data_IF_496620005802
#
_entry.id   IF_496620005802
#
_cell.length_a   1.000
_cell.length_b   1.000
_cell.length_c   1.000
_cell.angle_alpha   90.00
_cell.angle_beta   90.00
_cell.angle_gamma   90.00
#
_symmetry.space_group_name_H-M   'P 1'
#
loop_
_entity.id
_entity.type
_entity.pdbx_description
1 polymer ?
#
# COMPACT_ATOMS: atom_id res chain seq x y z
N UNK A 1 -7.08 3.37 24.31
CA UNK A 1 -6.09 3.41 23.13
C UNK A 1 -4.90 2.28 23.69
N UNK A 2 -4.99 1.01 22.97
CA UNK A 2 -3.46 0.09 23.36
C UNK A 2 -2.21 1.13 22.89
N UNK A 3 -2.03 2.12 24.07
CA UNK A 3 -0.38 3.01 23.89
C UNK A 3 0.25 2.49 25.15
N UNK A 4 0.04 0.70 25.52
CA UNK A 4 0.98 0.63 26.32
C UNK A 4 0.95 -0.84 26.03
N UNK A 5 2.07 -2.06 26.28
CA UNK A 5 2.31 -3.15 26.01
C UNK A 5 1.11 -3.77 26.44
N UNK A 6 0.76 -4.84 26.15
CA UNK A 6 -0.13 -5.73 27.36
C UNK A 6 0.62 -6.48 28.17
N UNK A 7 0.04 -6.46 29.63
CA UNK A 7 0.97 -7.54 30.71
C UNK A 7 1.55 -8.99 29.91
N UNK A 8 2.20 -9.50 30.15
CA UNK A 8 2.64 -11.31 30.11
C UNK A 8 1.33 -11.80 30.27
N UNK A 9 0.93 -12.48 29.63
CA UNK A 9 -0.27 -13.57 29.21
C UNK A 9 0.17 -15.44 29.20
N UNK A 10 0.02 -15.91 30.01
CA UNK A 10 0.25 -17.52 29.32
C UNK A 10 -0.12 -18.01 28.12
N UNK A 11 -1.63 -17.68 28.00
CA UNK A 11 -2.39 -18.26 27.29
C UNK A 11 -2.22 -17.37 25.44
N UNK A 12 -1.34 -16.12 25.85
CA UNK A 12 -1.52 -15.58 24.44
C UNK A 12 -0.70 -14.62 23.96
N UNK A 13 -0.49 -14.81 23.36
CA UNK A 13 0.80 -13.83 22.58
C UNK A 13 0.36 -12.58 22.26
N UNK A 14 0.86 -11.80 22.25
CA UNK A 14 0.64 -10.47 21.79
C UNK A 14 1.79 -9.50 21.31
N UNK A 15 1.86 -8.83 20.27
CA UNK A 15 2.43 -7.91 19.35
C UNK A 15 1.96 -6.50 19.12
N UNK A 16 2.72 -5.80 20.28
CA UNK A 16 2.21 -4.47 20.00
C UNK A 16 3.52 -3.72 18.93
N UNK A 17 2.27 -2.75 18.31
CA UNK A 17 3.35 -1.84 17.20
C UNK A 17 2.43 -0.61 17.80
N UNK A 18 3.38 0.23 17.74
CA UNK A 18 3.28 2.27 18.39
C UNK A 18 3.13 2.59 16.71
N UNK A 19 1.49 2.89 15.92
CA UNK A 19 2.10 3.47 14.82
C UNK A 19 1.21 4.34 15.03
N UNK A 20 0.69 5.70 14.16
CA UNK A 20 -0.08 6.96 14.27
C UNK A 20 -0.58 6.94 12.61
N UNK A 21 -1.69 7.29 12.34
CA UNK A 21 -1.89 6.95 11.13
C UNK A 21 -0.91 7.67 9.66
N UNK A 22 0.01 8.43 10.30
CA UNK A 22 0.59 9.11 9.26
C UNK A 22 1.94 8.15 9.10
N UNK A 23 1.66 7.68 9.87
CA UNK A 23 3.73 6.77 10.80
C UNK A 23 4.10 6.05 9.05
N UNK A 24 5.27 5.52 9.27
CA UNK A 24 6.05 4.58 8.16
C UNK A 24 5.93 3.44 8.65
N UNK A 25 4.66 2.60 8.06
CA UNK A 25 4.55 1.27 8.60
C UNK A 25 5.41 0.13 8.18
N UNK A 26 6.51 0.44 6.92
CA UNK A 26 7.00 -0.60 6.15
C UNK A 26 8.05 -1.24 6.68
N UNK A 27 8.43 -0.14 8.15
CA UNK A 27 9.96 -0.76 8.92
C UNK A 27 8.55 -2.07 9.89
N UNK A 28 8.00 -2.65 9.99
CA UNK A 28 7.06 -3.57 10.76
C UNK A 28 6.36 -4.75 9.88
N UNK A 29 6.51 -4.17 8.39
CA UNK A 29 5.60 -5.06 7.47
C UNK A 29 6.40 -6.99 8.11
N UNK A 30 7.74 -6.84 8.53
CA UNK A 30 8.51 -7.63 8.31
C UNK A 30 7.67 -8.37 9.71
N UNK A 31 7.94 -8.17 10.88
CA UNK A 31 7.60 -8.39 11.97
C UNK A 31 5.88 -8.85 12.23
N UNK A 32 5.24 -7.80 11.52
CA UNK A 32 3.97 -7.67 11.48
C UNK A 32 3.30 -9.32 11.48
N UNK A 33 3.77 -9.41 9.64
CA UNK A 33 3.76 -10.60 9.10
C UNK A 33 3.91 -11.72 9.40
N UNK A 34 5.66 -12.09 10.29
CA UNK A 34 5.89 -13.18 10.70
C UNK A 34 4.75 -13.48 12.18
N UNK A 35 4.66 -12.32 12.87
CA UNK A 35 3.74 -12.88 13.67
C UNK A 35 2.18 -13.73 13.28
N UNK A 36 1.77 -12.99 12.28
CA UNK A 36 0.34 -13.42 12.07
C UNK A 36 0.61 -14.98 11.73
N UNK A 37 1.62 -14.94 10.41
CA UNK A 37 2.07 -16.15 9.57
C UNK A 37 2.07 -17.34 11.00
N UNK A 38 2.95 -17.30 12.02
CA UNK A 38 3.16 -18.06 12.58
C UNK A 38 1.98 -18.65 13.59
N UNK A 39 1.25 -17.24 14.19
CA UNK A 39 0.01 -17.86 14.63
C UNK A 39 -1.04 -18.69 13.76
N UNK A 40 -1.17 -18.61 12.83
CA UNK A 40 -2.13 -19.15 11.68
C UNK A 40 -1.30 -20.53 11.09
N UNK A 41 -0.39 -20.97 10.96
CA UNK A 41 0.43 -22.15 10.59
C UNK A 41 0.73 -22.78 12.09
N UNK A 42 0.04 -22.31 13.17
CA UNK A 42 0.37 -22.42 14.44
C UNK A 42 -0.97 -23.42 14.69
N UNK A 43 -2.30 -22.85 13.70
CA UNK A 43 -3.14 -23.56 14.13
C UNK A 43 -4.49 -22.71 14.99
N UNK A 44 -3.64 -21.57 15.21
CA UNK A 44 -4.19 -20.46 16.49
C UNK A 44 -5.35 -19.06 15.44
N UNK A 45 -5.69 -18.36 15.89
CA UNK A 45 -6.45 -16.97 15.66
C UNK A 45 -5.72 -16.19 15.92
N UNK A 46 -6.17 -15.16 15.38
CA UNK A 46 -5.18 -14.05 15.32
C UNK A 46 -6.47 -12.95 14.86
N UNK A 47 -6.21 -12.16 16.25
CA UNK A 47 -7.08 -10.91 16.46
C UNK A 47 -6.00 -9.71 16.44
N UNK A 48 -6.72 -8.96 15.31
CA UNK A 48 -5.71 -7.39 14.70
C UNK A 48 -7.20 -6.54 15.10
N UNK A 49 -6.27 -5.60 15.80
CA UNK A 49 -7.29 -4.16 16.00
C UNK A 49 -6.32 -2.99 16.06
N UNK A 50 -6.76 -2.17 15.75
CA UNK A 50 -6.34 -0.90 16.54
C UNK A 50 -7.18 0.02 17.21
N UNK A 51 -7.68 2.03 16.98
CA UNK A 51 -8.30 2.09 17.64
C UNK A 51 -9.44 2.14 17.65
N UNK A 52 -10.36 2.48 16.27
CA UNK A 52 -11.46 2.34 15.59
C UNK A 52 -11.74 1.42 14.54
N UNK A 53 -10.16 0.41 13.96
CA UNK A 53 -10.68 -0.59 13.44
C UNK A 53 -10.70 0.07 11.72
N UNK A 54 -9.65 1.11 11.48
CA UNK A 54 -10.27 1.90 10.09
C UNK A 54 -9.03 1.50 9.57
N UNK A 55 -7.88 2.19 10.03
CA UNK A 55 -6.42 2.63 9.03
C UNK A 55 -5.32 1.53 9.46
N UNK A 56 -4.57 1.71 10.64
CA UNK A 56 -3.36 0.62 10.83
C UNK A 56 -3.89 -0.74 11.02
N UNK A 57 -4.98 -1.41 11.58
CA UNK A 57 -5.29 -2.39 11.53
C UNK A 57 -5.62 -3.26 10.36
N UNK A 58 -6.20 -2.31 9.21
CA UNK A 58 -6.27 -2.48 7.66
C UNK A 58 -5.84 -2.83 7.08
N UNK A 59 -4.46 -1.75 7.41
CA UNK A 59 -2.86 -1.90 6.68
C UNK A 59 -2.23 -3.13 6.91
N UNK A 60 -2.11 -3.66 8.32
CA UNK A 60 -1.67 -5.08 8.74
C UNK A 60 -2.26 -5.98 8.19
N UNK A 61 -3.18 -5.98 7.51
CA UNK A 61 -4.11 -7.25 7.18
C UNK A 61 -4.23 -7.16 5.98
N UNK A 62 -3.63 -6.10 5.37
CA UNK A 62 -3.48 -5.90 3.77
C UNK A 62 -1.69 -6.35 3.52
N UNK A 63 -1.05 -6.07 4.02
CA UNK A 63 0.26 -6.31 4.21
C UNK A 63 0.19 -7.85 4.53
N UNK A 64 -0.37 -8.63 5.35
CA UNK A 64 -0.50 -10.00 5.15
C UNK A 64 -0.94 -10.68 3.81
N UNK A 65 -1.82 -10.07 3.46
CA UNK A 65 -2.49 -10.74 2.08
C UNK A 65 -1.87 -10.80 0.99
N UNK A 66 -0.92 -9.44 0.92
CA UNK A 66 0.14 -8.97 -0.21
C UNK A 66 1.39 -10.11 0.28
N UNK A 67 1.52 -10.65 1.27
CA UNK A 67 3.12 -11.60 1.71
C UNK A 67 2.53 -12.93 0.66
N UNK A 68 1.06 -12.96 1.17
CA UNK A 68 0.91 -14.53 0.65
C UNK A 68 0.25 -14.90 -0.74
N UNK A 69 0.11 -13.40 -1.49
CA UNK A 69 -0.39 -13.46 -3.13
C UNK A 69 0.02 -12.24 -3.36
N UNK A 70 0.85 -12.72 -5.11
CA UNK A 70 1.07 -11.41 -5.41
C UNK A 70 0.60 -10.19 -6.01
N UNK A 71 -0.27 -9.27 -4.70
CA UNK A 71 -1.46 -9.24 -5.52
C UNK A 71 -1.28 -7.56 -4.56
N UNK A 72 -1.38 -6.23 -5.58
CA UNK A 72 -1.56 -4.93 -4.89
C UNK A 72 -2.46 -5.13 -3.47
N UNK A 73 -1.74 -3.40 -2.83
CA UNK A 73 -2.53 -2.95 -1.63
C UNK A 73 -4.05 -3.19 -1.79
N UNK A 74 -4.47 -2.31 -3.57
CA UNK A 74 -5.66 -2.11 -3.52
C UNK A 74 -6.66 -3.37 -3.92
N UNK A 75 -5.44 -4.54 -4.83
CA UNK A 75 -6.18 -5.98 -5.18
C UNK A 75 -6.42 -6.54 -3.52
N UNK A 76 -5.85 -6.42 -2.74
CA UNK A 76 -5.67 -7.21 -1.37
C UNK A 76 -6.96 -6.43 -0.79
N UNK A 77 -7.58 -5.16 -0.70
CA UNK A 77 -8.06 -4.36 -0.12
C UNK A 77 -9.70 -4.66 -0.67
N UNK A 78 -9.60 -5.27 -2.03
CA UNK A 78 -11.08 -5.53 -2.92
C UNK A 78 -11.31 -6.74 -2.17
N UNK A 79 -10.12 -7.63 -2.44
CA UNK A 79 -10.87 -9.09 -1.44
C UNK A 79 -10.85 -9.25 0.02
N UNK A 80 -10.78 -7.97 0.60
CA UNK A 80 -11.37 -8.59 1.80
C UNK A 80 -12.55 -7.67 1.99
N UNK A 81 -13.03 -6.84 1.38
CA UNK A 81 -14.35 -6.34 0.90
C UNK A 81 -15.03 -7.32 1.05
N UNK A 82 -14.79 -8.45 -0.12
CA UNK A 82 -15.85 -9.60 -0.54
C UNK A 82 -16.06 -10.28 0.61
N UNK A 83 -15.65 -10.26 1.44
CA UNK A 83 -15.46 -11.57 2.46
C UNK A 83 -15.84 -10.95 3.74
N UNK A 84 -15.94 -9.44 4.47
CA UNK A 84 -16.34 -8.73 5.27
C UNK A 84 -16.88 -7.64 4.58
N UNK A 85 -18.21 -7.95 4.31
CA UNK A 85 -19.02 -6.40 3.32
C UNK A 85 -19.64 -5.06 4.96
N UNK A 86 -19.36 -5.69 6.06
CA UNK A 86 -19.61 -5.26 7.07
C UNK A 86 -18.72 -4.40 7.84
N UNK A 87 -17.21 -4.86 7.29
CA UNK A 87 -16.14 -3.37 7.59
C UNK A 87 -15.90 -2.28 7.13
N UNK A 88 -16.70 -1.41 7.67
CA UNK A 88 -16.44 -0.06 7.50
C UNK A 88 -15.21 0.24 7.34
N UNK A 89 -14.64 0.37 6.33
CA UNK A 89 -13.21 0.64 6.07
C UNK A 89 -13.25 1.85 5.42
N UNK A 90 -13.30 2.67 6.37
CA UNK A 90 -13.20 4.59 6.24
C UNK A 90 -12.05 4.78 5.10
N UNK A 91 -11.34 3.43 5.23
CA UNK A 91 -9.97 4.03 3.79
C UNK A 91 -11.47 3.88 2.43
N UNK A 92 -12.22 3.68 2.43
CA UNK A 92 -13.39 4.00 0.93
C UNK A 92 -14.06 5.43 0.90
N UNK A 93 -13.91 6.11 2.20
CA UNK A 93 -14.39 7.19 1.79
C UNK A 93 -14.14 8.27 0.68
N UNK A 94 -12.91 8.36 0.71
CA UNK A 94 -11.55 8.60 -0.20
C UNK A 94 -11.81 8.11 -1.80
N UNK A 95 -13.04 7.45 -2.37
CA UNK A 95 -13.37 6.46 -3.87
C UNK A 95 -14.65 7.16 -3.86
N UNK A 96 -15.78 7.44 -3.06
CA UNK A 96 -16.93 7.86 -3.63
C UNK A 96 -17.25 9.80 -3.89
N UNK A 97 -16.23 10.23 -4.51
CA UNK A 97 -16.31 11.55 -5.25
C UNK A 97 -16.07 12.57 -4.66
N UNK A 98 -15.30 12.30 -3.66
CA UNK A 98 -14.57 13.88 -3.01
C UNK A 98 -12.75 14.03 -3.84
N UNK A 99 -12.69 14.90 -4.82
CA UNK A 99 -11.87 15.22 -5.39
C UNK A 99 -10.29 14.76 -5.32
N UNK A 100 -10.25 13.74 -6.67
CA UNK A 100 -8.89 12.92 -7.26
C UNK A 100 -7.60 13.84 -6.67
N UNK A 101 -7.60 15.42 -6.78
CA UNK A 101 -6.30 16.22 -6.43
C UNK A 101 -6.02 16.32 -4.75
N UNK A 102 -6.25 15.60 -3.57
CA UNK A 102 -5.63 15.10 -2.35
C UNK A 102 -5.44 14.03 -2.11
N UNK A 103 -4.88 12.97 -2.76
CA UNK A 103 -4.31 11.69 -2.14
C UNK A 103 -3.15 11.66 -1.73
N UNK A 104 -2.35 13.25 -1.68
CA UNK A 104 -1.21 13.53 -1.24
C UNK A 104 -1.62 13.97 0.53
N UNK A 105 -3.38 14.14 1.12
CA UNK A 105 -3.19 14.88 2.82
C UNK A 105 -3.84 13.23 3.06
N UNK A 106 -4.26 12.25 2.02
CA UNK A 106 -4.74 11.13 3.47
C UNK A 106 -4.61 10.52 3.86
N UNK A 107 -4.44 10.08 5.00
CA UNK A 107 -3.32 9.13 6.22
C UNK A 107 -3.67 7.79 5.31
N UNK A 108 -5.04 6.97 5.48
CA UNK A 108 -5.41 5.93 4.36
C UNK A 108 -4.52 5.92 3.15
N UNK A 109 -4.36 6.26 2.25
CA UNK A 109 -3.13 6.82 1.24
C UNK A 109 -1.92 6.15 1.51
N UNK A 110 -1.21 6.78 2.54
CA UNK A 110 -0.18 6.66 2.61
C UNK A 110 0.42 4.97 3.29
N UNK A 111 -0.66 4.35 3.62
CA UNK A 111 -0.09 2.87 4.05
C UNK A 111 -0.40 2.02 3.00
N UNK A 112 -1.11 1.90 1.61
CA UNK A 112 -1.64 1.61 0.83
C UNK A 112 -0.32 1.84 0.21
N UNK A 113 0.51 3.11 0.05
CA UNK A 113 1.57 3.51 -0.83
C UNK A 113 2.88 2.58 -0.32
N UNK A 114 3.00 2.83 0.99
CA UNK A 114 3.93 2.31 1.56
C UNK A 114 4.05 0.35 1.16
N UNK A 115 3.10 0.07 1.52
CA UNK A 115 2.50 -1.47 1.26
C UNK A 115 3.04 -1.99 0.02
N UNK A 116 2.66 -1.39 -0.71
CA UNK A 116 3.04 -1.75 -2.48
C UNK A 116 4.80 -1.13 -2.85
N UNK A 117 5.11 0.02 -1.86
CA UNK A 117 6.32 -0.16 -1.86
C UNK A 117 7.48 -0.96 -1.56
N UNK A 118 6.99 -1.18 -0.02
CA UNK A 118 7.75 -2.79 0.32
C UNK A 118 7.57 -4.09 -0.42
N UNK A 119 6.58 -4.44 -1.08
CA UNK A 119 6.75 -5.46 -1.89
C UNK A 119 6.69 -5.29 -3.37
N UNK A 120 7.34 -3.97 -3.87
CA UNK A 120 7.79 -3.83 -5.10
C UNK A 120 6.61 -4.02 -6.37
N UNK A 121 5.36 -3.47 -5.58
CA UNK A 121 4.12 -3.58 -6.22
C UNK A 121 3.96 -2.40 -6.63
N UNK A 122 2.82 -1.77 -8.20
CA UNK A 122 2.51 -1.24 -8.97
C UNK A 122 1.00 -1.21 -8.65
N UNK A 123 0.10 -0.08 -9.14
CA UNK A 123 -1.18 -0.52 -8.92
C UNK A 123 -1.17 -0.35 -10.36
N UNK A 124 -2.26 -1.18 -10.88
CA UNK A 124 -2.82 -1.56 -12.34
C UNK A 124 -3.61 -0.19 -12.45
N UNK A 125 -4.08 0.63 -12.29
CA UNK A 125 -4.98 1.57 -12.49
C UNK A 125 -4.29 3.16 -12.28
N UNK A 126 -2.42 3.30 -12.41
CA UNK A 126 -1.74 4.52 -13.01
C UNK A 126 -1.80 4.48 -14.38
N UNK A 127 -3.57 5.13 -14.61
CA UNK A 127 -3.87 5.53 -15.92
C UNK A 127 -2.44 6.75 -16.48
N UNK A 128 -1.35 6.31 -17.08
CA UNK A 128 -0.29 7.31 -17.26
C UNK A 128 -1.12 8.95 -17.72
N UNK A 129 -0.27 9.97 -16.35
CA UNK A 129 -0.60 10.92 -16.70
C UNK A 129 -0.74 11.50 -18.26
N UNK A 130 -1.73 11.87 -18.88
CA UNK A 130 -1.98 12.34 -20.03
C UNK A 130 -0.67 13.19 -20.67
N UNK A 131 -0.05 14.23 -19.62
CA UNK A 131 0.91 15.10 -19.87
C UNK A 131 2.44 14.12 -19.71
N UNK A 132 2.53 13.52 -18.75
CA UNK A 132 3.39 12.36 -18.37
C UNK A 132 3.68 11.93 -19.92
N UNK A 133 2.79 11.33 -20.21
CA UNK A 133 2.89 10.52 -21.24
C UNK A 133 3.03 11.54 -22.74
N UNK A 134 2.76 12.39 -22.77
CA UNK A 134 3.33 13.92 -23.81
C UNK A 134 4.60 14.48 -23.83
N UNK A 135 5.06 14.81 -22.81
CA UNK A 135 6.48 15.15 -21.99
C UNK A 135 7.40 13.78 -22.51
N UNK A 136 7.06 12.43 -22.31
CA UNK A 136 8.03 11.16 -22.61
C UNK A 136 7.84 11.52 -24.09
N UNK A 137 7.02 11.31 -25.01
CA UNK A 137 6.97 11.51 -26.15
C UNK A 137 7.80 12.34 -27.09
N UNK A 138 8.08 13.92 -26.58
CA UNK A 138 9.09 14.92 -26.58
C UNK A 138 10.17 14.51 -26.65
N UNK A 139 10.63 13.93 -25.18
CA UNK A 139 12.08 13.46 -24.91
C UNK A 139 12.71 12.72 -25.80
N UNK A 140 11.67 11.62 -26.55
CA UNK A 140 11.95 10.36 -27.31
C UNK A 140 12.67 11.08 -27.96
N UNK A 141 11.58 12.26 -28.98
CA UNK A 141 11.41 13.29 -30.50
C UNK A 141 13.20 13.54 -30.22
N UNK A 142 13.24 14.65 -29.37
CA UNK A 142 14.69 15.27 -29.08
C UNK A 142 15.90 14.35 -29.04
N UNK A 143 15.98 13.44 -28.08
CA UNK A 143 16.52 12.39 -28.10
C UNK A 143 16.93 11.63 -30.11
N UNK A 144 15.67 11.95 -30.78
CA UNK A 144 15.66 11.14 -31.94
C UNK A 144 16.80 12.29 -33.08
N UNK A 145 16.18 13.27 -32.86
CA UNK A 145 16.74 14.41 -33.61
C UNK A 145 18.28 14.45 -33.48
N UNK A 146 18.88 14.10 -32.19
CA UNK A 146 20.24 14.49 -32.52
C UNK A 146 21.50 13.80 -33.43
N UNK A 147 20.73 13.36 -34.52
CA UNK A 147 21.59 11.96 -35.01
C UNK A 147 22.13 12.28 -36.62
N UNK A 148 21.57 13.94 -37.36
CA UNK A 148 21.74 14.05 -38.29
C UNK A 148 22.44 14.99 -38.70
N UNK A 149 23.84 15.19 -38.52
CA UNK A 149 24.88 16.15 -39.17
C UNK A 149 24.71 15.83 -40.83
N UNK A 150 24.52 17.42 -41.53
CA UNK A 150 24.92 17.43 -42.72
C UNK A 150 26.16 16.75 -43.36
N UNK A 151 25.95 16.02 -43.99
CA UNK A 151 27.49 15.52 -44.74
C UNK A 151 27.56 16.83 -46.41
N UNK A 152 28.61 17.05 -46.77
CA UNK A 152 29.38 17.80 -47.29
C UNK A 152 29.00 17.61 -48.24
N UNK A 153 28.49 18.06 -49.30
CA UNK A 153 28.38 18.18 -50.96
C UNK A 153 29.56 18.50 -51.48
N UNK A 154 30.02 17.15 -52.08
CA UNK A 154 30.75 17.42 -53.27
C UNK A 154 30.38 17.67 -54.67
N UNK A 155 30.27 18.78 -55.01
CA UNK A 155 31.06 18.82 -56.71
C UNK A 155 31.54 20.17 -57.28
#
# INVERSE_FOLDING_TARGET
MCTHKHPEDATRTYLHIALDDIDDMKRHIQELVAFIDSAIKGGGIVLVHCALGLNRSAAAILSYLCSQKPITSLEALEYLKERKPDVRQVLLLCFMGIDLLTLNERPSALFLQQINQYYGRKEKNEAEDPMARFHRRLQERKAGISSQSPSPATT
#
